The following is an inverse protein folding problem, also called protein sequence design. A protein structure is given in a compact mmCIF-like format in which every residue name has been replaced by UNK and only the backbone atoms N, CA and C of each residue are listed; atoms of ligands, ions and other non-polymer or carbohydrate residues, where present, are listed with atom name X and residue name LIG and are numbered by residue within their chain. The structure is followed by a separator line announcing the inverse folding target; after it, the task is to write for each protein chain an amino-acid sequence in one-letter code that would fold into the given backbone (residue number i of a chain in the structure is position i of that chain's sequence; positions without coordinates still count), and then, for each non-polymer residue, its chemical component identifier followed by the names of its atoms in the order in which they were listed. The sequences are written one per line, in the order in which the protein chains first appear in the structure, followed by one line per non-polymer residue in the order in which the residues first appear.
data_IF_380274073533
#
_entry.id   IF_380274073533
#
_cell.length_a   1.000
_cell.length_b   1.000
_cell.length_c   1.000
_cell.angle_alpha   90.00
_cell.angle_beta   90.00
_cell.angle_gamma   90.00
#
_symmetry.space_group_name_H-M   'P 1'
#
loop_
_entity.id
_entity.type
_entity.pdbx_description
1 polymer ?
#
# COMPACT_ATOMS: atom_id res chain seq x y z
N UNK A 1 31.36 10.47 -0.32
CA UNK A 1 30.67 9.66 0.09
C UNK A 1 30.40 10.04 1.59
N UNK A 2 29.04 10.25 2.09
CA UNK A 2 28.79 11.12 3.14
C UNK A 2 29.07 9.60 3.97
N UNK A 3 29.28 9.90 5.59
CA UNK A 3 30.00 9.26 6.60
C UNK A 3 28.41 8.63 7.25
N UNK A 4 28.62 7.31 7.36
CA UNK A 4 27.28 6.65 8.55
C UNK A 4 27.26 7.32 10.07
N UNK A 5 28.36 8.09 9.94
CA UNK A 5 28.07 9.04 11.67
C UNK A 5 27.36 9.87 10.88
N UNK A 6 27.79 10.93 9.78
CA UNK A 6 26.68 12.09 9.89
C UNK A 6 24.80 11.54 10.05
N UNK A 7 24.55 10.28 9.28
CA UNK A 7 23.46 9.83 9.55
C UNK A 7 22.63 10.12 10.73
N UNK A 8 23.62 9.54 11.74
CA UNK A 8 23.45 9.39 13.77
C UNK A 8 23.00 10.27 14.07
N UNK A 9 24.08 11.86 13.71
CA UNK A 9 23.75 12.97 14.37
C UNK A 9 22.91 14.05 13.91
N UNK A 10 22.40 13.47 12.89
CA UNK A 10 21.22 13.88 12.60
C UNK A 10 19.78 13.65 13.31
N UNK A 11 20.00 12.71 14.14
CA UNK A 11 19.01 11.68 14.84
C UNK A 11 19.05 12.93 16.52
N UNK A 12 20.52 13.67 16.68
CA UNK A 12 20.89 14.01 18.20
C UNK A 12 20.37 15.34 17.44
N UNK A 13 20.27 16.20 16.83
CA UNK A 13 20.20 17.80 16.90
C UNK A 13 18.71 18.20 16.04
N UNK A 14 18.09 19.08 17.34
CA UNK A 14 16.40 19.06 16.68
C UNK A 14 17.06 20.72 15.89
N UNK A 15 17.86 20.56 15.15
CA UNK A 15 17.64 21.83 13.80
C UNK A 15 17.41 21.50 12.49
N UNK A 16 17.80 19.83 12.68
CA UNK A 16 17.88 19.40 11.00
C UNK A 16 15.81 19.09 11.04
N UNK A 17 14.94 19.82 9.95
CA UNK A 17 13.11 19.04 10.04
C UNK A 17 13.39 17.52 9.54
N UNK A 18 12.49 17.20 10.88
CA UNK A 18 12.02 15.78 11.57
C UNK A 18 12.17 15.12 9.99
N UNK A 19 12.97 14.16 9.66
CA UNK A 19 12.59 13.05 8.55
C UNK A 19 11.52 12.10 9.46
N UNK A 20 9.96 12.58 8.57
CA UNK A 20 9.50 11.20 9.11
C UNK A 20 9.35 9.91 8.72
N UNK A 21 10.60 9.64 9.48
CA UNK A 21 11.01 8.01 9.23
C UNK A 21 9.43 7.10 9.64
N UNK A 22 9.17 5.93 9.07
CA UNK A 22 8.39 5.47 9.38
C UNK A 22 8.80 4.53 10.32
N UNK A 23 7.41 4.02 11.16
CA UNK A 23 8.00 3.21 11.92
C UNK A 23 8.28 1.50 11.95
N UNK A 24 8.99 1.05 12.58
CA UNK A 24 9.57 -0.07 12.53
C UNK A 24 8.21 -1.04 11.93
N UNK A 25 7.29 -1.23 12.48
CA UNK A 25 6.12 -1.72 12.30
C UNK A 25 5.89 -1.96 11.24
N UNK A 26 5.77 -0.62 10.45
CA UNK A 26 5.14 0.27 9.07
C UNK A 26 6.29 -0.23 7.92
N UNK A 27 7.32 -0.65 8.36
CA UNK A 27 8.90 -0.55 7.26
C UNK A 27 8.79 -2.28 7.49
N UNK A 28 8.20 -3.14 8.14
CA UNK A 28 7.88 -4.43 8.19
C UNK A 28 6.57 -5.14 7.01
N UNK A 29 5.72 -4.78 7.12
CA UNK A 29 4.78 -4.64 6.86
C UNK A 29 4.69 -4.16 5.07
N UNK A 30 5.47 -3.11 4.87
CA UNK A 30 6.10 -2.72 3.38
C UNK A 30 6.69 -3.52 2.86
N UNK A 31 7.61 -3.98 3.73
CA UNK A 31 8.76 -5.15 3.44
C UNK A 31 8.29 -6.22 2.97
N UNK A 32 6.93 -6.42 3.54
CA UNK A 32 6.66 -8.34 3.19
C UNK A 32 5.00 -8.11 1.98
N UNK A 33 4.98 -6.64 2.01
CA UNK A 33 3.97 -6.38 0.97
C UNK A 33 4.89 -6.42 -0.28
N UNK A 34 5.89 -5.68 -0.59
CA UNK A 34 6.77 -5.69 -1.50
C UNK A 34 7.42 -7.02 -2.01
N UNK A 35 7.79 -7.69 -0.91
CA UNK A 35 8.04 -9.15 -1.23
C UNK A 35 6.68 -10.12 -2.01
N UNK A 36 5.49 -9.64 -1.62
CA UNK A 36 4.01 -10.53 -2.21
C UNK A 36 3.91 -10.11 -3.47
N UNK A 37 4.59 -8.80 -4.12
CA UNK A 37 4.33 -8.47 -5.48
C UNK A 37 4.37 -9.14 -6.82
N UNK A 38 6.09 -10.12 -6.64
CA UNK A 38 6.34 -11.09 -7.40
C UNK A 38 4.84 -11.71 -7.13
N UNK A 39 4.72 -12.58 -6.27
CA UNK A 39 3.58 -13.63 -5.83
C UNK A 39 2.08 -12.96 -6.86
N UNK A 40 1.54 -11.87 -6.47
CA UNK A 40 0.68 -11.48 -6.67
C UNK A 40 0.56 -11.00 -8.43
N UNK A 41 1.43 -10.62 -9.48
CA UNK A 41 1.83 -11.32 -10.58
C UNK A 41 1.05 -12.08 -11.34
N UNK A 42 2.10 -13.02 -10.72
CA UNK A 42 1.74 -14.45 -11.28
C UNK A 42 0.21 -14.94 -10.99
N UNK A 43 -0.28 -14.42 -10.15
CA UNK A 43 -1.58 -14.62 -9.58
C UNK A 43 -2.91 -14.21 -10.76
N UNK A 44 -2.66 -12.82 -10.75
CA UNK A 44 -3.20 -12.15 -11.90
C UNK A 44 -3.08 -12.96 -13.30
N UNK A 45 -2.04 -13.59 -13.56
CA UNK A 45 -2.08 -14.28 -15.35
C UNK A 45 -3.74 -15.37 -15.11
N UNK A 46 -3.53 -16.20 -13.57
CA UNK A 46 -4.50 -17.25 -13.74
C UNK A 46 -5.50 -16.74 -13.68
N UNK A 47 -5.93 -15.71 -12.81
CA UNK A 47 -7.62 -15.24 -12.86
C UNK A 47 -8.35 -14.99 -13.79
N UNK A 48 -9.39 -15.76 -13.60
CA UNK A 48 -10.85 -15.32 -14.55
C UNK A 48 -11.27 -13.96 -14.48
N UNK A 49 -10.58 -13.46 -12.99
CA UNK A 49 -11.51 -12.07 -13.04
C UNK A 49 -10.80 -11.41 -11.98
N UNK A 50 -10.05 -10.04 -12.24
CA UNK A 50 -8.88 -9.52 -11.29
C UNK A 50 -10.16 -7.89 -10.84
N UNK A 51 -10.11 -7.90 -9.42
CA UNK A 51 -10.34 -6.59 -9.40
C UNK A 51 -9.43 -5.87 -8.36
N UNK A 52 -8.92 -4.97 -8.98
CA UNK A 52 -7.94 -4.08 -8.17
C UNK A 52 -8.64 -2.65 -7.57
N UNK A 53 -8.77 -2.27 -6.60
CA UNK A 53 -9.33 -1.21 -5.78
C UNK A 53 -8.58 0.26 -5.76
N UNK A 54 -8.25 0.94 -5.99
CA UNK A 54 -7.35 2.16 -6.13
C UNK A 54 -7.04 2.43 -4.25
N UNK A 55 -6.29 1.91 -3.54
CA UNK A 55 -6.37 2.18 -2.19
C UNK A 55 -4.43 2.68 -2.16
N UNK A 56 -3.98 3.27 -3.13
CA UNK A 56 -2.39 2.86 -2.63
C UNK A 56 -2.46 4.65 -2.02
N UNK A 57 -3.30 5.29 -1.70
CA UNK A 57 -3.25 6.57 -1.07
C UNK A 57 -3.70 6.47 0.52
N UNK A 58 -3.73 5.12 1.06
CA UNK A 58 -3.91 4.72 2.22
C UNK A 58 -2.62 4.28 3.36
N UNK A 59 -2.48 4.33 4.39
CA UNK A 59 -1.51 4.13 4.98
C UNK A 59 -1.78 2.53 5.24
N UNK A 60 -1.02 1.79 5.70
CA UNK A 60 -1.54 0.35 6.26
C UNK A 60 -1.76 0.20 7.67
N UNK A 61 -1.34 1.35 8.32
CA UNK A 61 -1.86 1.36 10.08
C UNK A 61 -2.74 2.74 10.33
N UNK A 62 -3.21 2.56 9.24
CA UNK A 62 -4.12 4.02 9.47
C UNK A 62 -5.82 3.46 9.54
N UNK A 63 -5.95 2.96 10.83
CA UNK A 63 -7.28 2.69 11.03
C UNK A 63 -8.44 3.63 10.80
N UNK A 64 -8.64 4.78 10.87
CA UNK A 64 -9.05 5.99 11.29
C UNK A 64 -9.95 5.81 9.72
N UNK A 65 -9.06 5.90 8.85
CA UNK A 65 -9.76 5.75 7.11
C UNK A 65 -10.37 4.23 6.68
N UNK A 66 -10.24 3.40 8.06
CA UNK A 66 -10.49 2.02 7.53
C UNK A 66 -12.44 2.27 6.75
N UNK A 67 -13.39 2.60 7.47
CA UNK A 67 -14.57 2.65 7.24
C UNK A 67 -14.83 3.23 5.94
N UNK A 68 -14.24 4.41 5.41
CA UNK A 68 -14.33 5.12 4.27
C UNK A 68 -13.21 4.24 2.95
N UNK A 69 -12.01 3.21 3.81
CA UNK A 69 -11.47 2.22 2.41
C UNK A 69 -12.48 1.18 2.00
N UNK A 70 -13.21 0.72 3.20
CA UNK A 70 -14.26 -0.57 3.20
C UNK A 70 -15.20 0.11 2.19
N UNK A 71 -16.09 1.16 2.15
CA UNK A 71 -16.71 2.09 1.49
C UNK A 71 -16.57 2.53 -0.01
N UNK A 72 -15.47 2.49 -0.45
CA UNK A 72 -14.31 2.66 -1.61
C UNK A 72 -14.72 1.35 -2.40
N UNK A 73 -13.95 0.32 -1.98
CA UNK A 73 -14.15 -0.68 -2.17
C UNK A 73 -15.44 -1.97 -2.53
N UNK A 74 -16.26 -1.59 -1.84
CA UNK A 74 -17.78 -2.00 -2.04
C UNK A 74 -18.14 -1.44 -3.64
N UNK A 75 -17.96 0.15 -3.19
CA UNK A 75 -18.23 0.73 -4.65
C UNK A 75 -17.60 0.18 -5.77
N UNK A 76 -16.44 0.05 -5.80
CA UNK A 76 -15.19 -0.42 -6.71
C UNK A 76 -15.81 -1.65 -7.32
N UNK A 77 -15.89 -2.75 -6.30
CA UNK A 77 -16.51 -4.27 -6.86
C UNK A 77 -17.43 -4.37 -7.44
N UNK A 78 -18.56 -3.40 -6.31
CA UNK A 78 -19.62 -3.11 -7.41
C UNK A 78 -20.10 -2.69 -8.77
N UNK A 79 -19.30 -1.82 -9.01
CA UNK A 79 -19.01 -1.24 -10.49
C UNK A 79 -18.44 -2.33 -11.79
N UNK A 80 -17.41 -3.28 -11.05
CA UNK A 80 -16.21 -4.20 -11.78
C UNK A 80 -17.51 -5.48 -12.22
N UNK A 81 -18.05 -5.79 -11.02
CA UNK A 81 -18.70 -7.05 -11.31
C UNK A 81 -19.88 -6.68 -12.02
N UNK A 82 -20.81 -5.42 -12.15
CA UNK A 82 -21.73 -4.99 -13.21
C UNK A 82 -20.77 -5.38 -14.62
N UNK A 83 -20.03 -4.70 -14.76
CA UNK A 83 -19.29 -4.53 -16.31
C UNK A 83 -19.12 -6.20 -16.44
N UNK A 84 -18.82 -6.66 -15.42
CA UNK A 84 -18.43 -8.27 -15.66
C UNK A 84 -19.56 -9.03 -16.20
N UNK A 85 -20.88 -8.97 -15.62
CA UNK A 85 -21.98 -9.39 -16.10
C UNK A 85 -22.39 -8.96 -17.10
N UNK A 86 -22.17 -7.89 -17.81
CA UNK A 86 -22.65 -7.35 -19.12
C UNK A 86 -21.44 -7.42 -20.40
N UNK A 87 -20.49 -8.23 -19.86
CA UNK A 87 -19.82 -9.07 -21.13
C UNK A 87 -20.72 -9.63 -22.02
N UNK A 88 -20.87 -9.49 -23.26
CA UNK A 88 -21.01 -9.98 -24.53
C UNK A 88 -20.19 -11.58 -24.14
N UNK A 89 -21.02 -12.14 -24.40
CA UNK A 89 -20.18 -13.92 -24.52
C UNK A 89 -18.88 -14.22 -25.95
#
# INVERSE_FOLDING_TARGET
MPSSWEVFWSRIIPFKKPVKVPSIPEILLNATLVNSTQKAKQIKMEADFYIRPPVESFKLLEFTALEKLVEIGYQYAKSEIEKWKNRPK
#
